data_IF_456578051001
#
_entry.id   IF_456578051001
#
_cell.length_a   1.000
_cell.length_b   1.000
_cell.length_c   1.000
_cell.angle_alpha   90.00
_cell.angle_beta   90.00
_cell.angle_gamma   90.00
#
_symmetry.space_group_name_H-M   'P 1'
#
loop_
_entity.id
_entity.type
_entity.pdbx_description
1 polymer ?
#
# COMPACT_ATOMS: atom_id res chain seq x y z
N UNK A 1 9.54 43.31 -54.51
CA UNK A 1 10.68 42.59 -53.53
C UNK A 1 11.02 43.42 -52.41
N UNK A 2 10.86 42.87 -51.51
CA UNK A 2 10.71 43.76 -49.93
C UNK A 2 10.74 42.27 -48.90
N UNK A 3 11.88 42.46 -48.01
CA UNK A 3 12.45 41.28 -47.19
C UNK A 3 11.82 41.45 -45.67
N UNK A 4 11.00 40.83 -45.14
CA UNK A 4 10.83 41.19 -43.78
C UNK A 4 12.22 41.18 -42.68
N UNK A 5 11.97 42.17 -42.13
CA UNK A 5 12.87 41.95 -40.71
C UNK A 5 12.98 40.89 -39.75
N UNK A 6 14.07 40.97 -38.83
CA UNK A 6 14.14 40.33 -38.08
C UNK A 6 13.56 40.86 -36.56
N UNK A 7 12.85 40.37 -35.56
CA UNK A 7 12.49 41.32 -34.31
C UNK A 7 13.84 40.85 -33.86
N UNK A 8 13.90 42.15 -32.53
CA UNK A 8 14.89 42.53 -31.91
C UNK A 8 15.10 41.56 -30.35
N UNK A 9 16.22 41.43 -30.36
CA UNK A 9 16.49 41.13 -28.86
C UNK A 9 16.38 42.78 -27.76
N UNK A 10 15.66 41.56 -26.69
CA UNK A 10 15.61 42.56 -25.52
C UNK A 10 16.49 42.32 -24.63
N UNK A 11 16.81 42.91 -23.48
CA UNK A 11 18.30 43.56 -22.98
C UNK A 11 17.88 42.01 -21.78
N UNK A 12 18.77 41.46 -20.95
CA UNK A 12 18.70 40.30 -20.18
C UNK A 12 18.15 41.21 -18.45
N UNK A 13 17.26 40.90 -17.98
CA UNK A 13 16.60 41.28 -17.19
C UNK A 13 17.00 40.24 -15.90
N UNK A 14 17.58 41.01 -14.56
CA UNK A 14 18.33 40.42 -13.39
C UNK A 14 18.03 39.33 -12.86
N UNK A 15 18.89 38.26 -12.73
CA UNK A 15 19.03 37.42 -12.11
C UNK A 15 18.98 37.29 -10.66
N UNK A 16 18.09 37.28 -10.11
CA UNK A 16 18.17 37.07 -8.27
C UNK A 16 19.07 35.44 -8.55
N UNK A 17 20.13 35.92 -7.58
CA UNK A 17 21.03 34.82 -6.85
C UNK A 17 20.22 34.38 -6.03
N UNK A 18 20.24 33.25 -6.17
CA UNK A 18 19.79 32.60 -4.91
C UNK A 18 21.00 31.71 -4.41
N UNK A 19 21.30 32.35 -3.08
CA UNK A 19 22.72 31.92 -2.47
C UNK A 19 22.03 30.75 -1.75
N UNK A 20 22.59 29.36 -2.48
CA UNK A 20 22.87 28.80 -1.99
C UNK A 20 23.67 28.39 -0.54
N UNK A 21 23.22 28.08 0.41
CA UNK A 21 23.69 28.29 2.10
C UNK A 21 24.42 26.65 2.13
N UNK A 22 25.73 27.21 2.28
CA UNK A 22 26.63 26.01 2.01
C UNK A 22 26.87 25.06 3.73
N UNK A 23 26.30 24.32 3.76
CA UNK A 23 25.88 23.57 5.02
C UNK A 23 27.40 23.86 6.09
N UNK A 24 28.61 24.06 5.85
CA UNK A 24 29.56 24.13 6.58
C UNK A 24 30.09 25.51 6.97
N UNK A 25 29.55 26.61 5.88
CA UNK A 25 29.28 27.88 6.82
C UNK A 25 28.26 28.23 8.10
N UNK A 26 26.60 27.17 7.71
CA UNK A 26 26.19 27.50 8.55
C UNK A 26 26.40 26.91 9.97
N UNK A 27 27.21 25.67 10.22
CA UNK A 27 27.77 24.95 11.44
C UNK A 27 28.98 25.88 11.72
N UNK A 28 29.52 26.96 11.35
CA UNK A 28 30.45 27.75 11.43
C UNK A 28 29.98 29.32 12.40
N UNK A 29 28.62 29.69 11.76
CA UNK A 29 28.15 30.96 11.89
C UNK A 29 27.32 30.27 13.55
N UNK A 30 26.66 28.88 13.68
CA UNK A 30 26.32 29.04 15.14
C UNK A 30 27.02 28.58 16.37
N UNK A 31 28.68 28.64 15.51
CA UNK A 31 29.22 28.40 17.29
C UNK A 31 30.14 29.89 17.80
N UNK A 32 29.49 31.05 17.21
CA UNK A 32 29.31 32.10 17.74
C UNK A 32 28.52 33.22 18.64
N UNK A 33 27.89 32.32 19.32
CA UNK A 33 26.42 32.74 20.33
C UNK A 33 27.05 32.95 21.54
N UNK A 34 27.10 34.41 22.18
CA UNK A 34 27.46 34.22 23.63
C UNK A 34 26.50 33.66 24.21
N UNK A 35 26.77 32.71 25.35
CA UNK A 35 25.76 32.22 26.19
C UNK A 35 25.51 32.82 27.28
N UNK A 36 24.46 33.95 27.18
CA UNK A 36 24.08 34.69 27.87
C UNK A 36 23.52 33.35 29.10
N UNK A 37 24.03 33.43 30.05
CA UNK A 37 23.39 32.45 31.39
C UNK A 37 22.21 33.20 31.83
N UNK A 38 21.28 33.31 31.39
CA UNK A 38 19.89 33.82 32.29
C UNK A 38 19.72 32.88 32.80
N UNK A 39 19.81 32.27 34.19
CA UNK A 39 18.89 31.18 34.75
C UNK A 39 18.00 30.65 34.17
N UNK A 40 18.00 29.61 33.93
CA UNK A 40 16.85 28.49 33.65
C UNK A 40 16.19 28.02 35.10
N UNK A 41 15.96 28.80 35.97
CA UNK A 41 15.24 28.25 37.45
C UNK A 41 14.03 28.13 37.41
N UNK A 42 13.67 29.57 36.42
CA UNK A 42 12.40 29.71 36.66
C UNK A 42 11.25 28.73 35.73
N UNK A 43 11.63 28.08 34.46
CA UNK A 43 10.44 27.97 33.46
C UNK A 43 10.87 26.16 33.72
N UNK A 44 10.90 25.69 34.73
CA UNK A 44 10.83 24.78 34.76
C UNK A 44 9.43 24.13 35.44
N UNK A 45 9.04 24.90 36.34
CA UNK A 45 7.97 24.68 37.36
C UNK A 45 6.60 25.11 37.10
N UNK A 46 6.32 24.76 35.72
CA UNK A 46 4.74 24.87 34.96
C UNK A 46 4.28 23.86 33.90
N UNK A 47 5.30 22.84 33.10
CA UNK A 47 4.82 21.86 32.82
C UNK A 47 4.00 21.18 34.05
N UNK A 48 3.01 21.29 34.23
CA UNK A 48 2.57 20.02 35.22
C UNK A 48 2.26 19.02 34.15
N UNK A 49 2.76 17.85 34.62
CA UNK A 49 2.68 16.61 33.78
C UNK A 49 1.50 16.95 33.15
N UNK A 50 1.40 16.47 32.09
CA UNK A 50 0.70 16.01 31.10
C UNK A 50 0.09 14.21 31.72
N UNK A 51 -0.27 13.91 32.53
CA UNK A 51 -0.90 12.92 33.09
C UNK A 51 -0.95 12.24 31.04
N UNK A 52 0.27 11.16 30.85
CA UNK A 52 -0.28 10.28 29.96
C UNK A 52 -1.81 9.78 30.04
N UNK A 53 -2.91 10.08 29.11
CA UNK A 53 -3.84 9.39 29.16
C UNK A 53 -3.22 7.80 28.85
N UNK A 54 -3.40 7.05 29.95
CA UNK A 54 -3.25 5.68 29.79
C UNK A 54 -4.55 5.23 28.97
N UNK A 55 -4.48 4.78 27.80
CA UNK A 55 -5.27 4.03 27.21
C UNK A 55 -6.50 2.88 28.16
N UNK A 56 -7.20 2.69 28.04
CA UNK A 56 -8.33 1.37 29.21
C UNK A 56 -8.05 0.13 28.37
N UNK A 57 -7.39 -1.14 29.32
CA UNK A 57 -7.05 -2.03 28.27
C UNK A 57 -7.73 -3.25 29.32
N UNK A 58 -8.15 -4.61 28.31
CA UNK A 58 -9.00 -5.29 28.80
C UNK A 58 -8.30 -5.85 30.30
N UNK A 59 -9.47 -5.95 31.21
CA UNK A 59 -8.87 -6.40 32.52
C UNK A 59 -8.85 -4.94 33.60
N UNK A 60 -8.70 -3.67 32.64
CA UNK A 60 -8.67 -2.58 33.80
C UNK A 60 -10.10 -2.19 34.41
N UNK A 61 -10.00 -1.75 35.28
CA UNK A 61 -11.62 -1.12 36.51
C UNK A 61 -12.20 -0.56 35.19
N UNK A 62 -11.95 0.19 34.30
CA UNK A 62 -12.46 1.39 33.36
C UNK A 62 -13.24 0.51 31.69
N UNK A 63 -12.15 -0.68 31.47
CA UNK A 63 -12.80 -1.75 30.66
C UNK A 63 -14.84 -1.46 30.37
N UNK A 64 -15.01 -1.72 29.80
CA UNK A 64 -16.89 -1.60 29.09
C UNK A 64 -17.21 -3.07 29.93
N UNK A 65 -18.44 -2.73 30.05
CA UNK A 65 -18.97 -3.53 30.93
C UNK A 65 -19.33 -4.65 29.62
N UNK A 66 -20.00 -5.78 29.94
CA UNK A 66 -21.13 -6.64 28.86
C UNK A 66 -22.31 -5.88 28.05
N UNK A 67 -22.72 -5.29 29.46
CA UNK A 67 -23.83 -4.73 28.77
C UNK A 67 -23.28 -3.25 28.31
N UNK A 68 -22.25 -2.59 28.11
CA UNK A 68 -21.69 -1.83 27.32
C UNK A 68 -21.61 -1.80 25.54
N UNK A 69 -20.96 -3.47 25.34
CA UNK A 69 -20.84 -4.07 24.45
C UNK A 69 -21.98 -4.55 23.61
N UNK A 70 -23.03 -4.62 24.64
CA UNK A 70 -24.07 -5.15 23.97
C UNK A 70 -24.91 -3.68 23.16
N UNK A 71 -24.72 -2.97 24.11
CA UNK A 71 -25.36 -1.33 23.64
C UNK A 71 -24.72 -1.35 22.14
N UNK A 72 -23.25 -1.15 22.17
CA UNK A 72 -22.43 -0.66 20.92
C UNK A 72 -23.32 -2.10 20.02
N UNK A 73 -23.49 -3.22 20.21
CA UNK A 73 -24.03 -4.35 18.95
C UNK A 73 -24.74 -4.16 18.38
N UNK A 74 -26.18 -3.45 19.18
CA UNK A 74 -27.67 -3.33 19.25
C UNK A 74 -27.40 -1.93 18.23
N UNK A 75 -26.42 -0.96 18.23
CA UNK A 75 -25.90 0.22 17.58
C UNK A 75 -26.01 -0.60 16.57
N UNK A 76 -24.91 -1.18 16.00
CA UNK A 76 -24.23 -1.71 14.98
C UNK A 76 -25.35 -2.66 14.81
N UNK A 77 -26.45 -2.90 14.65
CA UNK A 77 -27.30 -4.41 14.28
C UNK A 77 -26.62 -5.12 14.36
N UNK A 78 -25.72 -5.58 15.50
CA UNK A 78 -25.47 -6.77 15.34
C UNK A 78 -23.85 -7.52 14.72
N UNK A 79 -23.31 -6.07 14.48
CA UNK A 79 -22.13 -6.22 13.66
C UNK A 79 -21.09 -6.39 14.96
N UNK A 80 -21.13 -6.74 15.84
CA UNK A 80 -19.95 -6.60 16.70
C UNK A 80 -19.26 -7.92 17.13
N UNK A 81 -17.97 -8.35 16.57
CA UNK A 81 -17.32 -9.72 17.02
C UNK A 81 -16.46 -9.59 17.70
N UNK A 82 -16.80 -10.27 18.84
CA UNK A 82 -15.16 -10.79 19.58
C UNK A 82 -14.56 -11.67 18.92
N UNK A 83 -12.91 -11.00 18.65
CA UNK A 83 -11.96 -11.54 18.13
C UNK A 83 -11.39 -12.82 18.48
N UNK A 84 -11.00 -13.82 17.89
CA UNK A 84 -10.73 -14.96 18.14
C UNK A 84 -9.65 -15.05 17.22
N UNK A 85 -7.78 -15.65 17.53
CA UNK A 85 -6.90 -15.93 16.49
C UNK A 85 -7.27 -17.13 16.00
N UNK A 86 -7.48 -17.02 14.63
CA UNK A 86 -7.53 -18.76 14.19
C UNK A 86 -6.33 -19.02 14.47
N UNK A 87 -5.40 -18.72 14.94
CA UNK A 87 -3.70 -19.11 15.31
C UNK A 87 -3.69 -20.00 16.71
N UNK A 88 -5.22 -19.69 17.62
CA UNK A 88 -5.15 -20.16 18.67
C UNK A 88 -5.37 -21.89 18.68
N UNK A 89 -5.67 -22.29 18.04
CA UNK A 89 -5.91 -24.06 17.43
C UNK A 89 -4.31 -24.73 17.46
N UNK A 90 -3.56 -23.69 16.42
CA UNK A 90 -2.10 -23.83 16.23
C UNK A 90 -1.20 -24.04 17.81
N UNK A 91 -1.52 -22.96 18.56
CA UNK A 91 -0.80 -22.85 19.86
C UNK A 91 -1.30 -23.86 20.92
N UNK A 92 -2.00 -24.34 21.02
CA UNK A 92 -2.37 -25.79 21.25
C UNK A 92 -2.12 -27.21 21.27
N UNK A 93 -2.21 -27.45 19.85
CA UNK A 93 -2.48 -28.33 18.93
C UNK A 93 -1.50 -28.40 17.95
N UNK A 94 -0.18 -27.76 17.93
CA UNK A 94 0.92 -27.81 16.38
C UNK A 94 0.91 -28.47 15.68
N UNK A 95 0.70 -29.87 15.89
CA UNK A 95 0.65 -31.14 14.89
C UNK A 95 -0.86 -31.88 14.78
N UNK A 96 -2.08 -30.50 15.16
CA UNK A 96 -3.56 -31.55 14.58
C UNK A 96 -3.46 -30.75 13.14
N UNK A 97 -4.34 -31.87 12.65
CA UNK A 97 -5.01 -31.65 11.55
C UNK A 97 -6.06 -30.03 10.83
N UNK A 98 -6.36 -29.45 12.14
CA UNK A 98 -7.11 -28.07 12.12
C UNK A 98 -5.59 -26.68 11.94
N UNK A 99 -4.77 -27.57 12.79
CA UNK A 99 -3.38 -26.60 12.35
C UNK A 99 -2.82 -26.50 10.92
N UNK A 100 -2.55 -27.84 10.71
CA UNK A 100 -2.20 -27.77 8.97
C UNK A 100 -3.08 -27.46 8.03
N UNK A 101 -5.16 -27.24 8.49
CA UNK A 101 -5.69 -27.08 7.31
C UNK A 101 -5.56 -25.39 7.64
N UNK A 102 -5.36 -24.52 8.56
CA UNK A 102 -5.05 -23.56 8.69
C UNK A 102 -3.63 -22.91 8.05
N UNK A 103 -2.69 -23.66 8.03
CA UNK A 103 -1.83 -23.24 7.16
C UNK A 103 -1.65 -23.10 5.61
N UNK A 104 -2.04 -24.35 5.62
CA UNK A 104 -2.78 -24.58 3.92
C UNK A 104 -3.68 -23.05 3.74
N UNK A 105 -4.88 -23.00 4.45
CA UNK A 105 -5.52 -21.83 3.77
C UNK A 105 -4.64 -20.20 4.47
N UNK A 106 -3.94 -19.87 4.82
CA UNK A 106 -3.06 -18.85 5.13
C UNK A 106 -2.09 -18.80 4.16
N UNK A 107 -1.84 -19.54 3.19
CA UNK A 107 -1.40 -19.46 1.65
C UNK A 107 -2.32 -18.62 0.60
N UNK A 108 -3.63 -18.25 1.10
CA UNK A 108 -4.55 -17.45 0.39
C UNK A 108 -4.49 -16.23 1.03
N UNK A 109 -4.21 -15.30 0.34
CA UNK A 109 -4.16 -13.73 1.23
C UNK A 109 -5.40 -12.96 1.41
N UNK A 110 -6.89 -13.93 0.67
CA UNK A 110 -7.79 -13.66 0.59
C UNK A 110 -8.72 -14.08 1.90
N UNK A 111 -8.22 -15.09 2.05
CA UNK A 111 -8.63 -15.71 3.22
C UNK A 111 -8.11 -14.94 4.58
N UNK A 112 -6.64 -14.28 4.49
CA UNK A 112 -5.83 -13.38 5.56
C UNK A 112 -7.17 -12.39 5.62
N UNK A 113 -7.16 -11.76 4.48
CA UNK A 113 -8.03 -10.29 4.55
C UNK A 113 -9.50 -9.84 4.85
N UNK A 114 -9.92 -11.76 4.85
CA UNK A 114 -11.58 -11.95 5.30
C UNK A 114 -11.56 -12.02 6.91
N UNK A 115 -10.57 -12.14 7.53
CA UNK A 115 -10.44 -12.83 8.89
C UNK A 115 -9.83 -11.76 9.73
N UNK A 116 -10.98 -11.26 10.74
CA UNK A 116 -10.67 -10.24 11.51
C UNK A 116 -9.33 -10.22 12.74
N UNK A 117 -9.32 -11.32 13.19
CA UNK A 117 -7.95 -11.96 13.57
C UNK A 117 -7.08 -11.63 13.34
N UNK A 118 -6.51 -11.80 11.83
CA UNK A 118 -5.00 -12.05 10.43
C UNK A 118 -5.07 -10.50 10.49
N UNK A 119 -3.56 -10.75 9.44
CA UNK A 119 -2.71 -9.58 8.84
C UNK A 119 -2.32 -10.01 8.08
N UNK A 120 -1.81 -9.63 6.76
CA UNK A 120 -1.12 -9.95 5.11
C UNK A 120 0.44 -9.68 6.19
N UNK A 121 0.78 -8.87 7.07
CA UNK A 121 2.15 -8.68 7.70
C UNK A 121 2.05 -9.08 9.23
N UNK A 122 2.89 -10.23 9.55
CA UNK A 122 2.40 -10.42 10.98
C UNK A 122 2.62 -9.85 11.94
N UNK A 123 4.15 -9.39 11.65
CA UNK A 123 4.84 -8.73 12.30
C UNK A 123 6.42 -8.21 11.77
N UNK A 124 7.40 -7.38 11.96
CA UNK A 124 8.32 -6.83 11.66
C UNK A 124 9.77 -7.00 12.38
N UNK A 125 10.81 -8.40 11.77
CA UNK A 125 11.61 -8.32 12.80
C UNK A 125 12.21 -7.37 13.49
N UNK A 126 12.44 -7.56 15.28
CA UNK A 126 12.70 -6.38 16.35
C UNK A 126 12.04 -5.04 16.68
N UNK A 127 10.63 -5.06 15.73
CA UNK A 127 9.85 -4.32 15.68
C UNK A 127 8.78 -3.93 16.20
N UNK A 128 7.88 -5.01 15.97
CA UNK A 128 6.51 -5.67 16.16
C UNK A 128 6.00 -7.12 15.60
N UNK A 129 5.17 -7.64 16.56
CA UNK A 129 4.03 -8.45 16.19
C UNK A 129 2.83 -8.11 16.13
N UNK A 130 2.15 -8.67 15.19
CA UNK A 130 0.23 -8.11 15.39
C UNK A 130 -0.16 -9.34 16.75
N UNK A 131 -0.86 -8.83 16.99
CA UNK A 131 -1.81 -9.08 18.21
C UNK A 131 -3.22 -9.08 17.66
N UNK A 132 -4.35 -9.55 17.76
CA UNK A 132 -5.52 -9.66 17.25
C UNK A 132 -6.05 -8.40 18.51
N UNK A 133 -7.08 -7.42 17.69
CA UNK A 133 -8.13 -7.20 18.23
C UNK A 133 -8.88 -7.73 19.71
N UNK A 134 -9.31 -7.07 20.81
CA UNK A 134 -10.28 -7.93 21.46
C UNK A 134 -11.62 -7.60 21.17
N UNK A 135 -12.10 -6.31 20.39
CA UNK A 135 -13.65 -6.45 19.70
C UNK A 135 -13.44 -6.09 18.55
N UNK A 136 -14.12 -6.25 17.33
CA UNK A 136 -14.23 -5.71 15.97
C UNK A 136 -15.64 -5.41 15.44
N UNK A 137 -15.88 -4.18 15.49
CA UNK A 137 -16.81 -3.62 14.23
C UNK A 137 -16.84 -3.77 12.97
N UNK A 138 -17.73 -5.06 12.15
CA UNK A 138 -17.88 -5.44 11.10
C UNK A 138 -18.57 -4.19 10.39
N UNK A 139 -17.95 -3.33 10.66
CA UNK A 139 -18.34 -1.81 9.87
C UNK A 139 -18.98 -2.06 8.23
N UNK A 140 -20.49 -1.84 7.88
CA UNK A 140 -20.99 -1.97 6.50
C UNK A 140 -21.50 -0.23 6.27
N UNK A 141 -21.55 0.11 7.04
CA UNK A 141 -21.83 1.66 6.79
C UNK A 141 -21.38 2.70 7.67
N UNK A 142 -21.05 3.84 7.11
CA UNK A 142 -20.21 5.06 8.37
C UNK A 142 -20.68 4.86 9.11
N UNK A 143 -22.26 5.33 9.49
CA UNK A 143 -23.00 5.02 10.78
C UNK A 143 -21.94 4.11 11.41
N UNK A 144 -22.08 3.08 11.23
CA UNK A 144 -21.21 1.90 12.29
C UNK A 144 -19.94 2.60 12.83
N UNK A 145 -19.01 3.24 11.54
CA UNK A 145 -17.74 3.82 12.18
C UNK A 145 -18.10 4.77 13.07
N UNK A 146 -19.11 6.04 12.82
CA UNK A 146 -19.47 6.93 13.74
C UNK A 146 -19.77 6.13 15.02
N UNK A 147 -20.27 5.24 15.40
CA UNK A 147 -20.70 4.24 16.69
C UNK A 147 -19.16 3.50 17.22
N UNK A 148 -18.70 3.06 16.23
CA UNK A 148 -17.24 2.32 17.46
C UNK A 148 -16.65 3.98 17.15
N UNK A 149 -16.07 4.81 16.58
CA UNK A 149 -15.53 6.44 17.31
C UNK A 149 -15.71 6.94 18.43
N UNK A 150 -17.22 6.99 18.62
CA UNK A 150 -17.52 7.88 19.79
C UNK A 150 -17.68 6.30 20.71
N UNK A 151 -17.83 5.31 20.93
CA UNK A 151 -17.82 4.28 21.97
C UNK A 151 -16.11 4.05 22.50
N UNK A 152 -15.54 4.22 21.49
CA UNK A 152 -13.73 4.40 21.71
C UNK A 152 -13.40 5.47 22.72
N UNK A 153 -13.86 6.59 22.03
CA UNK A 153 -13.40 8.02 22.51
C UNK A 153 -14.31 8.02 24.31
N UNK A 154 -15.51 7.88 24.56
CA UNK A 154 -16.27 7.84 25.80
C UNK A 154 -15.15 6.40 26.61
N UNK A 155 -15.02 5.67 25.95
CA UNK A 155 -14.31 4.51 26.88
C UNK A 155 -12.88 4.92 27.43
N UNK A 156 -12.53 5.68 26.34
CA UNK A 156 -10.91 5.67 26.58
C UNK A 156 -10.32 4.37 25.88
N UNK A 157 -10.78 3.91 24.58
CA UNK A 157 -10.17 2.57 24.48
C UNK A 157 -9.00 3.19 23.32
N UNK A 158 -8.10 1.96 23.05
CA UNK A 158 -7.12 1.78 21.58
C UNK A 158 -8.32 1.88 20.70
N UNK A 159 -8.23 2.48 19.25
CA UNK A 159 -8.78 2.11 18.18
C UNK A 159 -7.40 1.57 17.27
N UNK A 160 -8.10 0.87 16.60
CA UNK A 160 -7.40 0.13 15.31
C UNK A 160 -8.52 0.01 13.57
N UNK A 161 -7.58 0.48 12.72
CA UNK A 161 -8.36 0.22 11.48
C UNK A 161 -7.80 -0.64 10.64
N UNK A 162 -9.04 -1.74 10.35
CA UNK A 162 -8.66 -2.59 9.32
C UNK A 162 -9.10 -2.57 7.77
N UNK A 163 -8.93 -2.23 6.75
CA UNK A 163 -9.12 -2.91 5.75
C UNK A 163 -8.79 -4.02 5.08
N UNK A 164 -7.58 -4.35 4.15
CA UNK A 164 -6.80 -5.71 4.19
C UNK A 164 -5.84 -6.16 4.71
N UNK A 165 -5.43 -5.08 5.59
CA UNK A 165 -4.60 -5.83 6.82
C UNK A 165 -2.93 -6.01 6.57
N UNK A 166 -2.51 -4.97 5.45
CA UNK A 166 -1.26 -5.00 5.14
C UNK A 166 -0.65 -4.05 5.60
N UNK A 167 -0.95 -3.08 6.52
CA UNK A 167 -0.02 -2.21 7.22
C UNK A 167 1.43 -3.05 7.31
N UNK A 168 2.72 -2.28 7.22
CA UNK A 168 4.11 -3.07 7.73
C UNK A 168 4.25 -2.48 8.79
N UNK A 169 3.64 -1.28 9.54
CA UNK A 169 3.84 -0.54 10.75
C UNK A 169 2.52 -1.26 12.40
N UNK A 170 1.53 -2.45 11.25
CA UNK A 170 1.39 -3.14 12.26
C UNK A 170 0.04 -2.17 12.81
N UNK A 171 -0.57 -1.33 12.21
CA UNK A 171 -1.69 -0.59 12.23
C UNK A 171 -2.87 -1.15 12.16
N UNK A 172 -2.89 -2.12 11.34
CA UNK A 172 -4.27 -3.11 11.44
C UNK A 172 -4.62 -3.96 12.43
N UNK A 173 -3.79 -4.48 13.57
CA UNK A 173 -5.03 -5.37 14.32
C UNK A 173 -3.56 -4.70 15.65
N UNK A 174 -4.06 -4.78 16.70
CA UNK A 174 -3.42 -4.26 18.17
C UNK A 174 -4.59 -4.90 19.06
N UNK A 175 -3.43 -5.73 20.55
CA UNK A 175 -3.49 -6.04 21.42
C UNK A 175 -4.69 -5.07 22.41
N UNK A 176 -5.49 -4.82 23.49
CA UNK A 176 -6.21 -4.60 24.03
C UNK A 176 -6.99 -3.28 23.23
N UNK A 177 -7.32 -3.37 22.07
CA UNK A 177 -7.98 -2.65 21.33
C UNK A 177 -9.73 -3.02 20.92
N UNK A 178 -10.67 -1.80 20.28
CA UNK A 178 -11.52 -2.09 19.67
C UNK A 178 -10.93 -1.74 17.24
N UNK A 179 -11.47 -2.62 17.28
CA UNK A 179 -10.97 -2.77 15.45
C UNK A 179 -12.77 -1.98 14.95
N UNK A 180 -11.90 -1.09 14.13
CA UNK A 180 -12.95 -0.63 12.89
C UNK A 180 -12.46 -1.65 11.82
N UNK A 181 -13.45 -2.93 11.32
CA UNK A 181 -13.40 -3.86 10.06
C UNK A 181 -14.00 -3.18 8.74
N UNK A 182 -13.17 -2.34 8.00
CA UNK A 182 -13.87 -1.80 6.85
C UNK A 182 -14.35 -2.57 5.80
N UNK A 183 -14.08 -4.21 6.22
CA UNK A 183 -14.05 -5.12 4.84
C UNK A 183 -15.31 -5.43 3.73
N UNK A 184 -16.63 -5.11 4.87
CA UNK A 184 -18.40 -4.73 4.31
C UNK A 184 -18.37 -3.60 3.45
N UNK A 185 -17.35 -2.52 3.82
CA UNK A 185 -17.95 -1.03 2.86
C UNK A 185 -16.98 -1.29 1.84
N UNK A 186 -17.31 -1.79 0.54
CA UNK A 186 -16.49 -2.15 -0.66
C UNK A 186 -17.25 -1.88 -1.75
N UNK A 187 -18.17 -0.96 -1.82
CA UNK A 187 -19.21 -0.90 -3.20
C UNK A 187 -17.90 0.02 -4.06
N UNK A 188 -18.06 -0.01 -5.15
CA UNK A 188 -17.09 0.59 -6.54
C UNK A 188 -18.52 1.02 -7.38
N UNK A 189 -18.21 2.68 -8.03
CA UNK A 189 -19.49 3.33 -8.74
C UNK A 189 -18.51 3.95 -9.45
N UNK A 190 -19.04 3.96 -10.76
CA UNK A 190 -17.82 4.65 -11.42
C UNK A 190 -19.04 5.59 -12.04
N UNK A 191 -18.11 7.02 -12.08
CA UNK A 191 -18.77 8.42 -12.77
C UNK A 191 -18.68 8.64 -14.39
N UNK A 192 -18.58 9.18 -15.27
CA UNK A 192 -18.34 9.72 -16.59
C UNK A 192 -17.77 10.91 -16.20
N UNK A 193 -18.31 11.60 -14.82
CA UNK A 193 -18.66 12.94 -14.93
C UNK A 193 -18.49 13.39 -13.56
N UNK A 194 -17.96 13.17 -13.00
CA UNK A 194 -17.45 13.35 -11.16
C UNK A 194 -16.82 15.23 -10.86
N UNK A 195 -18.10 15.53 -10.08
CA UNK A 195 -17.33 17.33 -9.45
C UNK A 195 -17.39 16.71 -7.71
N UNK A 196 -16.27 16.93 -7.22
CA UNK A 196 -16.00 17.07 -6.37
C UNK A 196 -17.27 17.88 -4.55
N UNK A 197 -18.12 17.63 -4.07
CA UNK A 197 -18.90 18.19 -3.42
C UNK A 197 -18.29 19.70 -2.95
N UNK A 198 -18.93 21.04 -3.09
CA UNK A 198 -18.95 22.21 -2.54
C UNK A 198 -17.75 22.74 -3.95
N UNK A 199 -17.35 21.80 -5.40
CA UNK A 199 -16.43 22.31 -6.33
C UNK A 199 -16.91 22.72 -7.48
N UNK A 200 -18.25 22.72 -7.84
CA UNK A 200 -19.40 22.69 -8.81
C UNK A 200 -19.13 24.22 -9.34
N UNK A 201 -18.82 24.14 -10.43
CA UNK A 201 -18.30 25.85 -11.24
C UNK A 201 -16.60 26.42 -10.93
N UNK A 202 -16.00 25.85 -9.93
CA UNK A 202 -14.70 25.61 -9.97
C UNK A 202 -13.79 24.54 -9.97
N UNK A 203 -14.37 23.48 -10.29
CA UNK A 203 -13.84 21.81 -11.19
C UNK A 203 -14.46 21.20 -12.36
N UNK A 204 -13.95 21.21 -13.25
CA UNK A 204 -14.44 20.57 -14.64
C UNK A 204 -15.35 19.53 -14.46
N UNK A 205 -16.14 18.61 -14.94
CA UNK A 205 -16.16 16.97 -14.34
C UNK A 205 -15.41 16.36 -14.88
N UNK A 206 -14.90 14.95 -14.16
CA UNK A 206 -14.07 14.44 -14.61
C UNK A 206 -14.38 12.98 -14.04
N UNK A 207 -14.04 11.73 -15.22
CA UNK A 207 -14.07 10.54 -15.12
C UNK A 207 -13.76 10.31 -13.66
N UNK A 208 -14.34 9.30 -13.47
CA UNK A 208 -13.74 8.98 -11.70
C UNK A 208 -14.55 7.45 -11.17
N UNK A 209 -14.51 6.83 -10.38
CA UNK A 209 -14.67 5.73 -9.48
C UNK A 209 -14.81 6.10 -7.50
N UNK A 210 -15.60 6.20 -7.19
CA UNK A 210 -16.14 6.01 -6.03
C UNK A 210 -16.29 4.54 -5.40
N UNK A 211 -15.18 4.40 -4.37
CA UNK A 211 -14.96 3.10 -4.00
C UNK A 211 -15.32 3.22 -2.26
N UNK A 212 -15.43 2.29 -1.70
CA UNK A 212 -16.00 2.18 -0.22
C UNK A 212 -14.55 1.55 0.52
N UNK A 213 -13.71 2.20 1.51
CA UNK A 213 -12.87 1.83 2.09
C UNK A 213 -12.48 0.42 2.23
N UNK A 214 -13.31 -0.39 2.75
CA UNK A 214 -12.80 -2.05 2.78
C UNK A 214 -13.13 -2.66 1.14
N UNK A 215 -12.92 -2.14 -0.13
CA UNK A 215 -12.96 -2.84 -1.09
C UNK A 215 -10.94 -3.29 -1.04
N UNK A 216 -10.80 -3.76 -1.89
CA UNK A 216 -9.68 -4.30 -2.30
C UNK A 216 -9.35 -4.29 -3.67
N UNK A 217 -8.09 -3.56 -3.76
CA UNK A 217 -7.42 -3.02 -5.14
C UNK A 217 -8.28 -4.19 -6.39
N UNK A 218 -8.09 -5.56 -6.07
CA UNK A 218 -8.63 -6.21 -7.12
C UNK A 218 -10.37 -6.16 -7.75
N UNK A 219 -11.04 -6.10 -6.67
CA UNK A 219 -12.38 -4.91 -6.79
C UNK A 219 -12.48 -4.01 -7.46
N UNK A 220 -12.18 -3.12 -7.53
CA UNK A 220 -11.62 -1.61 -7.90
C UNK A 220 -10.94 -1.85 -9.40
N UNK A 221 -9.89 -2.67 -9.61
CA UNK A 221 -9.73 -3.14 -11.00
C UNK A 221 -10.98 -3.32 -12.03
N UNK A 222 -11.13 -5.03 -11.37
CA UNK A 222 -12.33 -5.33 -11.77
C UNK A 222 -13.50 -4.57 -12.44
N UNK A 223 -14.01 -3.57 -11.68
CA UNK A 223 -15.00 -2.77 -11.85
C UNK A 223 -14.65 -1.73 -12.85
N UNK A 224 -13.38 -0.87 -12.66
CA UNK A 224 -13.26 0.13 -13.66
C UNK A 224 -11.90 -0.54 -14.73
N UNK A 225 -11.47 -1.48 -14.72
CA UNK A 225 -10.65 -2.12 -16.28
C UNK A 225 -11.90 -2.93 -16.57
N UNK A 226 -12.07 -4.28 -16.22
CA UNK A 226 -12.94 -5.02 -17.47
C UNK A 226 -13.94 -4.41 -16.69
N UNK A 227 -15.21 -4.09 -16.67
CA UNK A 227 -16.52 -3.77 -16.85
C UNK A 227 -16.08 -2.23 -17.38
N UNK A 228 -15.47 -1.11 -16.88
CA UNK A 228 -15.44 -0.11 -17.42
C UNK A 228 -14.84 0.31 -18.59
N UNK A 229 -13.82 -0.34 -18.96
CA UNK A 229 -13.03 -0.01 -19.92
C UNK A 229 -12.21 1.48 -19.77
N UNK A 230 -11.60 1.38 -18.38
CA UNK A 230 -10.59 2.64 -17.83
C UNK A 230 -9.37 2.19 -17.09
N UNK A 231 -8.78 3.40 -16.69
CA UNK A 231 -7.53 2.43 -15.87
C UNK A 231 -7.24 3.61 -14.67
N UNK A 232 -7.52 3.30 -13.22
CA UNK A 232 -7.72 3.55 -11.95
C UNK A 232 -5.56 3.01 -11.44
N UNK A 233 -5.07 4.24 -11.17
CA UNK A 233 -3.70 4.12 -10.24
C UNK A 233 -3.62 3.49 -9.15
N UNK A 234 -3.36 2.36 -8.83
CA UNK A 234 -3.17 1.67 -7.16
C UNK A 234 -1.78 0.84 -7.53
N UNK A 235 -1.81 -0.29 -6.43
CA UNK A 235 -0.94 -0.90 -5.83
C UNK A 235 -0.86 -2.39 -7.32
N UNK A 236 0.20 -3.12 -6.99
CA UNK A 236 0.46 -4.28 -7.93
C UNK A 236 -0.03 -5.68 -6.76
N UNK A 237 -0.72 -5.37 -5.53
CA UNK A 237 -0.82 -6.59 -4.64
C UNK A 237 -2.75 -6.28 -4.67
N UNK A 238 -3.15 -7.38 -5.26
CA UNK A 238 -4.74 -7.20 -5.54
C UNK A 238 -5.84 -7.22 -4.18
N UNK A 239 -4.93 -7.65 -2.98
CA UNK A 239 -5.50 -7.55 -1.50
C UNK A 239 -5.17 -6.44 -0.89
N UNK A 240 -4.75 -5.88 -1.03
CA UNK A 240 -4.14 -4.60 -0.28
C UNK A 240 -5.58 -3.74 -0.25
N UNK A 241 -5.82 -3.06 0.70
CA UNK A 241 -7.56 -2.22 0.56
C UNK A 241 -6.70 -0.94 0.26
N UNK A 242 -7.94 -0.49 -0.33
CA UNK A 242 -7.92 0.33 -1.37
C UNK A 242 -7.33 1.97 -0.16
N UNK A 243 -8.40 2.24 0.71
CA UNK A 243 -8.68 2.99 1.86
C UNK A 243 -6.75 3.21 2.22
N UNK A 244 -6.65 2.46 3.27
CA UNK A 244 -5.01 2.24 3.62
C UNK A 244 -3.68 2.62 2.62
N UNK A 245 -4.13 2.18 1.61
CA UNK A 245 -3.36 2.33 -0.28
C UNK A 245 -3.04 4.26 0.23
N UNK A 246 -4.15 4.64 -0.36
CA UNK A 246 -4.33 5.99 -0.38
C UNK A 246 -3.59 6.91 0.69
N UNK A 247 -4.16 6.44 1.57
CA UNK A 247 -3.58 6.77 2.59
C UNK A 247 -2.00 7.54 3.27
N UNK A 248 -1.56 6.03 2.55
CA UNK A 248 0.03 6.04 2.64
C UNK A 248 0.71 6.41 1.54
N UNK A 249 0.06 6.96 0.73
CA UNK A 249 0.70 7.90 -0.51
C UNK A 249 0.24 6.73 -1.65
N UNK A 250 0.14 5.43 -1.74
CA UNK A 250 -0.06 4.47 -2.95
C UNK A 250 1.16 4.26 -4.15
N UNK A 251 1.91 3.77 -3.67
CA UNK A 251 3.12 3.21 -5.00
C UNK A 251 2.54 2.55 -5.85
N UNK A 252 2.13 2.40 -6.92
CA UNK A 252 2.18 1.40 -7.94
C UNK A 252 3.31 0.94 -9.32
N UNK A 253 3.24 -0.03 -9.77
CA UNK A 253 4.23 -0.04 -11.21
C UNK A 253 3.98 0.86 -12.23
N UNK A 254 3.09 1.17 -12.29
CA UNK A 254 2.93 2.33 -12.99
C UNK A 254 2.98 4.04 -12.64
N UNK A 255 3.74 4.14 -11.44
CA UNK A 255 3.70 5.84 -10.66
C UNK A 255 4.73 6.56 -11.47
N UNK A 256 5.50 6.36 -12.03
CA UNK A 256 6.61 7.03 -13.17
C UNK A 256 5.29 7.26 -14.14
N UNK A 257 4.45 7.13 -14.80
CA UNK A 257 3.41 7.51 -15.35
C UNK A 257 2.08 8.50 -15.04
N UNK A 258 1.29 7.73 -14.07
CA UNK A 258 0.47 8.23 -13.23
C UNK A 258 0.63 9.13 -12.14
N UNK A 259 1.74 9.15 -11.41
CA UNK A 259 1.75 9.48 -9.57
C UNK A 259 1.06 8.40 -8.87
N UNK A 260 1.88 8.42 -7.43
CA UNK A 260 1.14 7.84 -6.77
C UNK A 260 -0.06 7.56 -6.22
N UNK A 261 -1.05 6.37 -6.20
CA UNK A 261 -2.40 6.52 -6.47
C UNK A 261 -3.07 7.61 -5.70
N UNK A 262 -2.43 8.40 -4.39
CA UNK A 262 -3.22 9.34 -3.62
C UNK A 262 -3.33 10.58 -4.48
N UNK A 263 -2.77 10.92 -5.55
CA UNK A 263 -2.59 11.57 -6.73
C UNK A 263 -4.05 11.89 -7.46
N UNK A 264 -4.32 10.89 -7.56
CA UNK A 264 -5.72 10.55 -8.02
C UNK A 264 -7.10 10.90 -7.21
N UNK A 265 -6.49 11.08 -5.79
CA UNK A 265 -8.12 11.16 -5.19
C UNK A 265 -8.76 12.71 -5.47
N UNK A 266 -9.71 12.93 -5.69
CA UNK A 266 -10.62 13.92 -5.84
C UNK A 266 -11.35 14.31 -4.93
N UNK A 267 -11.85 13.18 -3.58
CA UNK A 267 -12.83 13.37 -2.45
C UNK A 267 -12.42 11.67 -1.62
N UNK A 268 -12.69 12.19 0.05
CA UNK A 268 -12.73 11.55 0.66
C UNK A 268 -13.71 11.67 1.82
N UNK A 269 -14.51 10.43 1.84
CA UNK A 269 -15.52 10.95 3.53
C UNK A 269 -15.13 10.11 4.54
N UNK A 270 -14.83 11.06 5.34
CA UNK A 270 -14.11 10.70 6.73
C UNK A 270 -14.42 11.07 8.45
N UNK A 271 -14.76 10.00 9.52
CA UNK A 271 -14.95 10.24 10.07
C UNK A 271 -13.64 10.27 10.83
N UNK A 272 -14.20 11.31 12.47
CA UNK A 272 -12.89 11.93 12.47
C UNK A 272 -12.75 11.77 13.76
N UNK A 273 -12.18 12.13 14.66
CA UNK A 273 -12.02 11.89 16.50
C UNK A 273 -13.00 12.15 17.17
N UNK A 274 -14.10 13.25 16.43
CA UNK A 274 -14.90 13.79 17.67
C UNK A 274 -16.69 12.73 16.59
N UNK A 275 -16.11 12.03 15.96
CA UNK A 275 -17.28 11.23 15.77
C UNK A 275 -18.27 11.93 14.62
N UNK A 276 -17.44 13.07 13.70
CA UNK A 276 -18.21 13.79 13.06
C UNK A 276 -17.83 13.09 11.62
N UNK A 277 -18.96 12.80 10.72
CA UNK A 277 -18.49 12.45 9.36
C UNK A 277 -18.29 13.51 8.18
N UNK A 278 -16.60 13.86 7.80
CA UNK A 278 -16.39 15.39 6.97
C UNK A 278 -16.08 14.55 5.37
N UNK A 279 -17.09 15.27 4.66
CA UNK A 279 -16.31 14.94 2.94
C UNK A 279 -15.02 16.28 3.09
N UNK A 280 -14.07 15.75 2.77
CA UNK A 280 -12.77 16.06 2.31
C UNK A 280 -12.28 16.02 0.74
N UNK A 281 -12.22 17.20 0.11
CA UNK A 281 -11.93 17.68 -1.08
C UNK A 281 -11.17 19.15 -1.04
N UNK A 282 -10.76 19.24 -2.20
CA UNK A 282 -9.90 20.57 -2.78
C UNK A 282 -10.77 22.10 -1.87
N UNK A 283 -12.24 21.89 -2.26
CA UNK A 283 -13.19 22.63 -2.06
C UNK A 283 -13.70 22.88 -0.77
N UNK A 284 -14.03 21.29 0.46
CA UNK A 284 -14.42 21.04 1.77
C UNK A 284 -13.21 20.91 2.58
N UNK A 285 -13.21 21.04 4.19
CA UNK A 285 -11.99 20.44 4.60
C UNK A 285 -10.51 20.38 4.01
N UNK A 286 -9.94 21.02 3.59
CA UNK A 286 -8.87 20.94 2.50
C UNK A 286 -7.89 20.77 3.24
N UNK A 287 -7.39 20.79 4.50
CA UNK A 287 -6.42 20.78 5.47
C UNK A 287 -6.31 19.13 5.10
N UNK A 288 -7.34 18.81 5.79
CA UNK A 288 -7.80 17.06 5.90
C UNK A 288 -7.50 16.41 4.82
N UNK A 289 -8.50 16.93 3.84
CA UNK A 289 -7.83 16.59 2.24
C UNK A 289 -6.38 16.16 1.67
N UNK A 290 -5.68 17.11 2.54
CA UNK A 290 -4.06 17.38 2.27
C UNK A 290 -3.62 16.31 2.71
N UNK A 291 -3.87 16.18 4.35
CA UNK A 291 -3.71 15.12 5.44
C UNK A 291 -3.41 13.54 4.92
N UNK A 292 -5.22 13.56 4.24
CA UNK A 292 -5.25 12.00 3.41
C UNK A 292 -4.12 11.49 2.14
N UNK A 293 -3.75 12.67 1.54
CA UNK A 293 -3.02 12.08 0.47
C UNK A 293 -1.57 11.79 0.56
N UNK A 294 -1.48 10.82 1.85
CA UNK A 294 -0.10 10.04 2.30
C UNK A 294 0.03 10.24 3.60
N UNK A 295 -0.69 10.73 4.40
CA UNK A 295 -0.20 11.17 6.24
C UNK A 295 -0.28 10.07 6.43
N UNK A 296 -0.52 8.97 6.62
CA UNK A 296 -0.90 7.52 7.02
C UNK A 296 -2.41 7.32 7.88
N UNK A 297 -2.31 5.97 7.17
CA UNK A 297 -3.17 5.35 7.60
C UNK A 297 -3.97 5.26 9.17
N UNK A 298 -5.59 5.86 9.70
CA UNK A 298 -5.71 5.86 11.15
C UNK A 298 -5.30 7.26 11.78
N UNK A 299 -4.36 7.94 11.03
CA UNK A 299 -3.97 9.22 11.62
C UNK A 299 -5.23 10.36 11.95
N UNK A 300 -5.50 10.61 10.74
CA UNK A 300 -7.11 11.77 11.07
C UNK A 300 -8.26 11.63 10.89
N UNK A 301 -8.48 10.52 11.05
CA UNK A 301 -9.84 9.30 10.86
C UNK A 301 -9.66 8.19 10.35
N UNK A 302 -10.92 7.75 10.51
CA UNK A 302 -11.29 6.31 9.55
C UNK A 302 -11.80 6.99 8.14
N UNK A 303 -11.79 6.94 7.16
CA UNK A 303 -11.70 6.80 6.09
C UNK A 303 -12.85 5.54 5.89
N UNK A 304 -14.53 5.86 5.14
CA UNK A 304 -15.25 4.91 4.91
C UNK A 304 -15.84 5.08 3.56
N UNK A 305 -15.63 6.06 2.70
CA UNK A 305 -15.02 6.40 1.18
C UNK A 305 -14.24 7.21 0.29
N UNK A 306 -13.57 6.83 -0.71
CA UNK A 306 -12.79 7.42 -2.12
C UNK A 306 -13.15 7.75 -2.75
N UNK A 307 -13.13 8.72 -3.81
CA UNK A 307 -13.37 9.15 -4.94
C UNK A 307 -11.84 9.50 -5.73
N UNK A 308 -11.70 8.56 -6.80
CA UNK A 308 -10.52 8.59 -7.26
C UNK A 308 -10.74 8.83 -8.99
N UNK A 309 -9.77 9.89 -9.54
CA UNK A 309 -9.94 10.03 -10.48
C UNK A 309 -9.30 8.83 -11.49
N UNK A 310 -10.71 8.61 -12.72
CA UNK A 310 -9.95 7.02 -13.66
C UNK A 310 -8.93 7.95 -14.50
N UNK A 311 -8.30 6.78 -15.67
CA UNK A 311 -7.78 7.34 -16.85
C UNK A 311 -8.60 6.44 -17.82
N UNK A 312 -8.09 6.54 -19.29
CA UNK A 312 -7.56 6.50 -19.95
C UNK A 312 -7.47 5.06 -20.47
N UNK A 313 -7.80 3.42 -20.32
CA UNK A 313 -7.31 2.24 -20.40
C UNK A 313 -6.16 1.83 -21.85
N UNK A 314 -4.90 1.81 -21.40
CA UNK A 314 -3.78 1.26 -22.27
C UNK A 314 -4.26 0.17 -23.19
N UNK A 315 -3.50 0.24 -24.46
CA UNK A 315 -4.16 -1.26 -24.93
C UNK A 315 -3.90 -2.62 -24.44
N UNK A 316 -2.75 -2.67 -23.70
CA UNK A 316 -2.21 -3.97 -23.29
C UNK A 316 -1.19 -3.20 -21.58
N UNK A 317 -1.75 -4.37 -21.01
CA UNK A 317 -0.78 -4.80 -19.74
C UNK A 317 0.23 -5.80 -20.07
N UNK A 318 1.60 -5.96 -19.61
CA UNK A 318 2.27 -6.97 -19.92
C UNK A 318 3.65 -7.28 -18.72
N UNK A 319 4.32 -8.57 -18.99
CA UNK A 319 5.27 -8.12 -18.06
C UNK A 319 6.59 -8.81 -18.99
N UNK A 320 7.85 -8.76 -18.02
CA UNK A 320 8.99 -9.35 -18.44
C UNK A 320 9.51 -10.08 -17.27
N UNK A 321 10.49 -11.62 -17.49
CA UNK A 321 10.34 -12.26 -16.57
C UNK A 321 11.71 -13.24 -16.49
N UNK A 322 12.55 -12.59 -15.84
CA UNK A 322 13.53 -14.05 -16.20
C UNK A 322 14.15 -14.11 -14.83
N UNK A 323 15.15 -14.98 -14.58
CA UNK A 323 16.11 -15.12 -13.38
C UNK A 323 17.65 -15.28 -14.31
N UNK A 324 18.29 -14.51 -13.70
CA UNK A 324 20.00 -14.34 -14.13
C UNK A 324 20.71 -14.80 -13.31
N UNK A 325 22.23 -15.71 -12.73
CA UNK A 325 23.43 -15.77 -12.24
C UNK A 325 23.95 -15.58 -12.73
N UNK A 326 24.87 -14.51 -11.84
CA UNK A 326 26.66 -14.24 -12.26
C UNK A 326 27.45 -15.23 -11.64
N UNK A 327 28.30 -16.04 -12.35
CA UNK A 327 29.08 -17.09 -11.45
C UNK A 327 30.25 -16.48 -10.72
N UNK A 328 30.45 -15.47 -10.57
CA UNK A 328 31.23 -14.97 -9.80
C UNK A 328 30.69 -13.23 -8.80
N UNK A 329 31.29 -12.81 -8.45
CA UNK A 329 31.40 -11.57 -8.02
C UNK A 329 31.56 -10.70 -8.62
N UNK A 330 32.54 -10.24 -9.18
CA UNK A 330 33.00 -9.99 -10.00
C UNK A 330 32.05 -9.48 -11.45
N UNK A 331 31.68 -10.66 -12.24
CA UNK A 331 30.28 -10.92 -13.03
C UNK A 331 29.16 -9.90 -12.48
N UNK A 332 28.76 -10.22 -10.65
CA UNK A 332 27.76 -9.68 -10.52
C UNK A 332 27.61 -8.47 -10.55
N UNK A 333 29.30 -7.34 -10.45
CA UNK A 333 28.68 -5.74 -10.48
C UNK A 333 28.66 -5.70 -11.57
N UNK A 334 29.54 -6.21 -12.77
CA UNK A 334 28.88 -6.39 -14.43
C UNK A 334 27.58 -6.07 -14.53
N UNK A 335 27.41 -7.20 -14.30
CA UNK A 335 25.57 -7.43 -14.51
C UNK A 335 25.08 -6.25 -13.94
N UNK A 336 25.24 -5.86 -12.65
CA UNK A 336 24.30 -5.00 -11.64
C UNK A 336 24.34 -3.40 -12.39
N UNK A 337 25.89 -2.99 -12.97
CA UNK A 337 26.25 -2.16 -13.73
C UNK A 337 25.33 -2.34 -15.00
N UNK A 338 25.60 -2.91 -15.64
CA UNK A 338 24.60 -3.22 -17.10
C UNK A 338 23.00 -2.84 -17.04
N UNK A 339 22.60 -3.86 -15.84
CA UNK A 339 21.32 -3.51 -15.66
C UNK A 339 20.90 -2.12 -14.98
N UNK A 340 21.54 -1.39 -14.61
CA UNK A 340 21.36 0.41 -14.35
C UNK A 340 21.44 1.26 -15.36
N UNK A 341 22.58 0.91 -15.90
CA UNK A 341 22.44 1.50 -17.23
C UNK A 341 21.40 1.40 -18.19
N UNK A 342 20.92 -0.17 -19.05
CA UNK A 342 20.25 -0.52 -19.83
C UNK A 342 18.88 0.16 -19.14
N UNK A 343 18.39 -0.18 -17.95
CA UNK A 343 17.32 0.69 -16.96
C UNK A 343 16.86 2.41 -17.01
N UNK A 344 18.42 3.44 -16.91
CA UNK A 344 18.46 4.41 -17.73
C UNK A 344 18.03 4.70 -18.81
N UNK A 345 18.69 4.01 -20.01
CA UNK A 345 18.98 4.32 -21.64
C UNK A 345 17.31 3.78 -21.46
N UNK A 346 16.71 2.44 -21.51
CA UNK A 346 15.69 2.13 -22.32
C UNK A 346 14.42 2.21 -21.21
N UNK A 347 14.20 1.97 -19.85
CA UNK A 347 13.06 1.47 -19.21
C UNK A 347 12.90 2.80 -18.41
N UNK A 348 13.87 3.76 -17.85
CA UNK A 348 13.25 4.73 -17.27
C UNK A 348 11.95 5.47 -18.12
N UNK A 349 10.74 5.25 -18.77
CA UNK A 349 9.78 6.00 -19.56
C UNK A 349 8.19 5.97 -18.60
N UNK A 350 7.27 5.94 -19.05
CA UNK A 350 6.09 5.86 -19.03
C UNK A 350 5.89 4.58 -19.49
N UNK A 351 6.39 3.88 -19.86
CA UNK A 351 5.86 1.95 -20.31
C UNK A 351 5.68 1.17 -18.82
N UNK A 352 7.18 1.27 -18.45
CA UNK A 352 7.75 0.70 -17.49
C UNK A 352 7.48 0.57 -16.20
N UNK A 353 7.26 -0.23 -15.46
CA UNK A 353 7.37 -0.75 -13.99
C UNK A 353 7.89 -1.67 -13.24
N UNK A 354 8.49 -1.86 -12.00
CA UNK A 354 9.31 -2.32 -11.58
C UNK A 354 8.67 -3.76 -11.04
N UNK A 355 9.46 -4.79 -11.13
CA UNK A 355 10.24 -4.98 -10.38
C UNK A 355 11.81 -5.74 -10.41
N UNK A 356 12.54 -5.29 -9.85
CA UNK A 356 13.93 -6.16 -10.49
C UNK A 356 14.64 -6.03 -8.61
N UNK A 357 15.48 -7.46 -8.71
CA UNK A 357 15.68 -7.87 -7.34
C UNK A 357 17.27 -7.64 -7.61
N UNK A 358 17.96 -7.61 -6.80
CA UNK A 358 19.62 -8.13 -6.89
C UNK A 358 19.34 -8.96 -5.69
N UNK A 359 19.94 -10.45 -5.46
CA UNK A 359 20.01 -10.86 -4.65
C UNK A 359 21.32 -11.62 -4.24
N UNK A 360 21.22 -11.60 -2.47
CA UNK A 360 22.53 -12.20 -2.23
C UNK A 360 23.51 -13.48 -2.65
N UNK A 361 22.93 -13.86 -3.80
CA UNK A 361 23.61 -15.16 -4.51
C UNK A 361 23.74 -14.84 -5.85
N UNK A 362 24.35 -13.73 -6.13
CA UNK A 362 25.12 -13.39 -7.10
C UNK A 362 23.23 -13.32 -8.46
N UNK A 363 22.48 -13.21 -7.92
CA UNK A 363 21.16 -12.98 -9.02
C UNK A 363 20.59 -11.76 -9.04
N UNK A 364 20.53 -11.63 -10.31
CA UNK A 364 19.56 -10.63 -10.79
C UNK A 364 17.51 -11.54 -10.87
N UNK A 365 16.91 -10.66 -10.25
CA UNK A 365 15.34 -11.21 -11.05
C UNK A 365 14.67 -10.28 -11.29
N UNK A 366 14.52 -10.31 -12.48
CA UNK A 366 13.86 -9.29 -13.53
C UNK A 366 12.10 -9.87 -13.17
N UNK A 367 11.21 -8.86 -12.77
CA UNK A 367 9.94 -9.40 -13.11
C UNK A 367 8.90 -7.62 -12.98
N UNK A 368 9.35 -7.12 -13.99
CA UNK A 368 9.37 -5.73 -14.63
C UNK A 368 7.91 -6.18 -15.50
N UNK A 369 7.29 -4.87 -15.12
CA UNK A 369 5.60 -5.25 -16.17
C UNK A 369 5.66 -3.73 -16.34
N UNK A 370 4.94 -3.89 -17.91
CA UNK A 370 4.67 -2.31 -18.76
C UNK A 370 2.83 -2.73 -19.16
N UNK A 371 3.16 -1.33 -19.55
CA UNK A 371 1.60 -1.02 -20.13
C UNK A 371 1.76 -0.42 -21.47
N UNK A 372 1.00 -0.28 -22.27
CA UNK A 372 0.33 0.49 -23.63
C UNK A 372 1.65 -0.18 -25.07
N UNK A 373 2.19 -1.15 -24.54
CA UNK A 373 2.87 -1.72 -25.67
C UNK A 373 2.48 -3.09 -25.74
N UNK A 374 2.56 -3.74 -26.67
CA UNK A 374 2.72 -5.46 -26.44
C UNK A 374 3.76 -5.93 -27.06
N UNK A 375 3.73 -8.02 -26.70
CA UNK A 375 4.72 -8.18 -26.70
C UNK A 375 6.32 -8.03 -27.37
N UNK A 376 6.35 -7.57 -28.68
CA UNK A 376 6.81 -7.49 -30.33
C UNK A 376 7.55 -6.31 -29.55
N UNK A 377 6.97 -5.09 -29.47
CA UNK A 377 7.87 -4.28 -28.79
C UNK A 377 8.72 -4.13 -27.58
N UNK A 378 8.16 -5.20 -26.39
CA UNK A 378 9.04 -5.31 -25.59
C UNK A 378 10.01 -6.47 -25.44
N UNK A 379 9.76 -7.31 -26.54
CA UNK A 379 11.12 -7.75 -26.59
C UNK A 379 11.80 -7.35 -27.43
N UNK A 380 11.81 -6.40 -28.49
CA UNK A 380 12.82 -5.42 -28.94
C UNK A 380 13.46 -4.35 -28.04
N UNK A 381 12.70 -4.09 -27.17
CA UNK A 381 13.16 -3.43 -25.86
C UNK A 381 14.35 -4.12 -24.97
N UNK A 382 13.94 -5.17 -24.89
CA UNK A 382 14.85 -6.24 -24.29
C UNK A 382 15.88 -6.69 -24.36
N UNK A 383 16.05 -7.13 -25.94
CA UNK A 383 16.69 -7.95 -26.65
C UNK A 383 18.63 -7.42 -27.07
N UNK A 384 19.05 -6.43 -26.58
CA UNK A 384 19.73 -5.63 -26.79
C UNK A 384 20.38 -6.20 -25.16
N UNK A 385 19.97 -6.23 -24.10
CA UNK A 385 20.14 -6.81 -22.83
C UNK A 385 20.33 -8.21 -22.44
N UNK A 386 19.40 -8.78 -23.18
CA UNK A 386 19.42 -10.59 -23.73
C UNK A 386 20.57 -10.69 -24.15
N UNK A 387 20.66 -10.21 -25.20
CA UNK A 387 22.63 -10.42 -26.50
C UNK A 387 23.44 -10.56 -25.64
N UNK A 388 23.59 -9.36 -24.70
CA UNK A 388 24.91 -8.77 -23.67
C UNK A 388 25.36 -10.18 -22.96
N UNK A 389 23.92 -10.94 -22.38
CA UNK A 389 24.22 -11.63 -21.41
C UNK A 389 24.08 -13.03 -21.80
N UNK A 390 23.87 -13.27 -23.36
CA UNK A 390 24.28 -14.31 -24.43
C UNK A 390 25.56 -14.29 -24.55
N UNK A 391 26.56 -13.06 -25.01
CA UNK A 391 27.72 -13.15 -25.37
C UNK A 391 28.73 -13.71 -24.17
N UNK A 392 28.01 -13.62 -23.04
CA UNK A 392 29.36 -14.09 -21.93
C UNK A 392 28.61 -14.97 -20.90
N UNK A 393 28.99 -16.67 -22.01
CA UNK A 393 28.20 -17.61 -21.32
C UNK A 393 29.41 -17.63 -19.95
N UNK A 394 30.32 -17.73 -19.88
CA UNK A 394 31.68 -18.05 -18.57
C UNK A 394 30.87 -17.09 -17.63
N UNK A 395 30.34 -16.14 -18.01
CA UNK A 395 30.42 -15.09 -16.37
C UNK A 395 28.61 -15.01 -16.26
N UNK A 396 28.02 -15.38 -17.49
CA UNK A 396 26.15 -15.54 -16.88
C UNK A 396 25.19 -16.93 -16.95
N UNK A 397 24.75 -17.15 -16.34
CA UNK A 397 23.77 -18.38 -16.83
C UNK A 397 22.42 -17.99 -16.52
N UNK A 398 21.13 -18.58 -17.24
CA UNK A 398 19.71 -18.08 -17.44
C UNK A 398 19.39 -19.14 -16.41
N UNK A 399 18.90 -19.17 -15.47
CA UNK A 399 18.26 -19.97 -14.24
C UNK A 399 16.27 -19.71 -14.52
N UNK A 400 15.83 -19.05 -15.00
CA UNK A 400 14.67 -19.31 -15.24
C UNK A 400 14.51 -18.43 -16.81
N UNK A 401 14.31 -18.97 -17.55
CA UNK A 401 14.30 -18.70 -19.45
C UNK A 401 13.12 -17.27 -19.59
N UNK A 402 13.91 -17.04 -20.12
CA UNK A 402 13.26 -15.65 -20.58
C UNK A 402 11.89 -15.46 -21.04
N UNK A 403 10.66 -14.89 -20.31
CA UNK A 403 9.37 -15.01 -20.29
C UNK A 403 8.60 -13.03 -20.76
N UNK A 404 8.12 -13.50 -22.28
CA UNK A 404 7.20 -11.50 -22.02
C UNK A 404 6.38 -12.76 -22.58
N UNK A 405 5.16 -11.58 -21.53
CA UNK A 405 3.74 -12.17 -22.09
C UNK A 405 3.26 -10.49 -22.14
N UNK A 406 1.84 -10.31 -22.83
CA UNK A 406 0.86 -9.04 -23.10
C UNK A 406 -0.47 -10.33 -22.69
N UNK A 407 -1.42 -9.06 -22.54
CA UNK A 407 -2.78 -8.95 -22.17
C UNK A 407 -3.42 -8.06 -22.84
N UNK A 408 -4.91 -7.78 -23.20
CA UNK A 408 -5.52 -7.04 -23.53
C UNK A 408 -5.54 -6.43 -22.29
N UNK A 409 -5.19 -4.70 -22.18
CA UNK A 409 -5.44 -4.35 -20.71
C UNK A 409 -6.99 -4.76 -20.26
N UNK A 410 -7.73 -4.81 -20.75
CA UNK A 410 -9.22 -4.89 -20.57
C UNK A 410 -9.80 -6.00 -19.65
N UNK A 411 -8.67 -6.98 -20.30
CA UNK A 411 -9.10 -8.55 -19.25
C UNK A 411 -8.06 -8.66 -18.29
N UNK A 412 -6.80 -8.51 -17.62
CA UNK A 412 -5.82 -8.16 -17.31
C UNK A 412 -5.98 -8.84 -15.76
N UNK A 413 -6.85 -7.99 -15.49
CA UNK A 413 -8.07 -8.33 -13.95
C UNK A 413 -9.12 -9.21 -14.16
N UNK A 414 -9.61 -10.01 -15.33
CA UNK A 414 -10.30 -11.00 -15.33
C UNK A 414 -9.94 -12.14 -15.05
N UNK A 415 -10.48 -12.96 -14.44
CA UNK A 415 -9.94 -14.25 -13.60
C UNK A 415 -10.43 -15.46 -14.71
N UNK A 416 -11.46 -15.14 -15.23
CA UNK A 416 -11.47 -16.36 -16.11
C UNK A 416 -10.90 -15.84 -17.67
N UNK A 417 -10.71 -15.24 -18.06
CA UNK A 417 -9.63 -14.83 -19.47
C UNK A 417 -8.36 -15.59 -19.23
N UNK A 418 -7.89 -14.91 -18.00
CA UNK A 418 -6.49 -15.28 -17.22
C UNK A 418 -6.58 -16.60 -17.12
N UNK A 419 -7.65 -17.20 -17.00
CA UNK A 419 -7.41 -18.86 -17.05
C UNK A 419 -7.34 -19.43 -17.83
N UNK A 420 -7.75 -19.21 -18.68
CA UNK A 420 -7.78 -19.57 -20.38
C UNK A 420 -6.72 -19.64 -20.81
N UNK A 421 -6.42 -17.82 -20.79
CA UNK A 421 -5.30 -17.79 -21.53
C UNK A 421 -3.97 -18.35 -20.91
N UNK A 422 -4.02 -18.84 -19.41
CA UNK A 422 -2.44 -18.87 -19.29
C UNK A 422 -2.62 -20.02 -18.18
N UNK A 423 -3.21 -21.87 -18.53
CA UNK A 423 -3.42 -22.52 -17.95
C UNK A 423 -2.96 -23.09 -16.67
N UNK A 424 -1.81 -22.40 -17.19
CA UNK A 424 -0.54 -23.18 -16.28
C UNK A 424 0.09 -22.47 -15.30
N UNK A 425 -0.47 -21.14 -15.15
CA UNK A 425 -0.39 -20.50 -14.17
C UNK A 425 -1.20 -20.65 -12.94
N UNK A 426 -0.42 -20.31 -11.83
CA UNK A 426 -1.46 -20.77 -10.43
C UNK A 426 -2.07 -19.60 -10.43
N UNK A 427 -3.78 -19.37 -10.77
CA UNK A 427 -4.09 -18.84 -10.28
C UNK A 427 -5.22 -19.25 -8.94
N UNK A 428 -4.89 -18.32 -7.99
CA UNK A 428 -5.77 -18.78 -6.99
C UNK A 428 -6.87 -18.19 -6.89
N UNK A 429 -8.21 -18.69 -6.93
CA UNK A 429 -9.33 -18.31 -6.89
C UNK A 429 -10.75 -18.48 -6.40
N UNK A 430 -10.23 -18.41 -5.22
CA UNK A 430 -11.84 -17.49 -4.15
C UNK A 430 -10.98 -16.34 -3.86
N UNK A 431 -11.23 -15.71 -5.12
CA UNK A 431 -10.70 -14.03 -5.23
C UNK A 431 -9.51 -14.54 -6.34
N UNK A 432 -9.83 -14.17 -7.30
CA UNK A 432 -9.01 -14.16 -8.60
C UNK A 432 -7.58 -13.81 -8.16
N UNK A 433 -6.94 -14.84 -8.16
CA UNK A 433 -5.36 -14.57 -7.95
C UNK A 433 -4.84 -14.37 -9.69
N UNK A 434 -3.56 -13.53 -9.87
CA UNK A 434 -2.87 -13.39 -11.13
C UNK A 434 -2.16 -14.08 -11.09
N UNK A 435 -1.15 -14.22 -12.41
CA UNK A 435 0.01 -15.69 -12.32
C UNK A 435 0.75 -15.18 -11.58
N UNK A 436 1.70 -15.88 -10.72
CA UNK A 436 2.48 -15.42 -9.42
C UNK A 436 3.78 -14.69 -9.90
N UNK A 437 3.57 -14.14 -11.15
CA UNK A 437 4.68 -13.17 -11.48
C UNK A 437 3.63 -11.62 -11.12
N UNK A 438 2.60 -12.00 -10.87
CA UNK A 438 1.95 -10.16 -11.26
C UNK A 438 1.35 -10.18 -9.27
N UNK A 439 1.24 -11.26 -8.66
CA UNK A 439 0.62 -11.54 -7.10
C UNK A 439 2.10 -10.58 -6.30
N UNK A 440 1.75 -10.20 -5.43
CA UNK A 440 2.27 -9.44 -4.31
C UNK A 440 3.63 -9.92 -4.25
N UNK A 441 4.71 -9.20 -4.45
CA UNK A 441 6.14 -9.42 -4.06
C UNK A 441 6.47 -9.76 -2.84
N UNK A 442 6.91 -11.11 -2.52
CA UNK A 442 7.20 -11.86 -1.25
C UNK A 442 7.48 -10.97 -0.31
N UNK A 443 6.60 -10.62 0.40
CA UNK A 443 6.82 -9.93 1.98
C UNK A 443 8.03 -10.67 2.39
N UNK A 444 9.07 -10.43 2.55
CA UNK A 444 10.86 -10.67 3.17
C UNK A 444 10.21 -11.44 4.47
N UNK A 445 9.43 -11.69 5.16
CA UNK A 445 9.48 -11.83 6.22
C UNK A 445 8.73 -13.33 6.63
N UNK A 446 8.11 -13.88 5.77
CA UNK A 446 7.68 -15.14 5.22
C UNK A 446 8.64 -16.71 5.21
N UNK A 447 9.68 -16.38 4.83
CA UNK A 447 10.41 -17.06 4.67
C UNK A 447 12.02 -17.62 6.00
N UNK A 448 11.56 -16.52 7.04
CA UNK A 448 12.33 -17.25 8.36
C UNK A 448 11.46 -17.64 9.06
N UNK A 449 9.92 -17.38 9.36
CA UNK A 449 9.19 -18.17 10.01
C UNK A 449 9.03 -19.82 9.24
N UNK A 450 9.05 -19.53 7.90
CA UNK A 450 8.51 -21.16 7.80
C UNK A 450 10.18 -22.13 7.88
N UNK A 451 11.58 -21.28 8.02
CA UNK A 451 12.97 -22.22 8.15
C UNK A 451 12.67 -22.74 9.61
N UNK A 452 12.09 -21.85 10.56
CA UNK A 452 12.22 -21.75 12.16
C UNK A 452 11.24 -23.34 12.42
N UNK A 453 10.41 -23.49 11.87
CA UNK A 453 9.12 -24.68 11.85
C UNK A 453 9.95 -25.88 11.04
N UNK A 454 10.80 -25.73 9.91
CA UNK A 454 11.80 -27.34 9.61
C UNK A 454 12.90 -27.91 10.63
N UNK A 455 13.22 -27.05 11.32
CA UNK A 455 14.30 -27.60 12.11
C UNK A 455 14.37 -26.77 13.32
N UNK A 456 14.36 -27.91 14.05
CA UNK A 456 14.14 -28.00 15.95
C UNK A 456 15.60 -27.46 16.27
N UNK A 457 15.81 -26.46 15.99
CA UNK A 457 17.55 -25.92 16.75
C UNK A 457 16.37 -25.57 18.32
N UNK A 458 17.40 -25.88 19.45
CA UNK A 458 17.24 -24.92 20.76
C UNK A 458 17.48 -23.92 20.79
N UNK A 459 16.67 -23.21 20.88
CA UNK A 459 17.13 -21.50 21.19
C UNK A 459 15.97 -20.86 20.40
N UNK A 460 14.86 -21.03 19.30
CA UNK A 460 14.01 -20.51 19.18
C UNK A 460 12.37 -20.18 20.44
N UNK A 461 12.65 -19.25 20.71
CA UNK A 461 11.29 -18.80 21.45
C UNK A 461 10.43 -18.03 20.16
N UNK A 462 8.95 -18.82 19.88
CA UNK A 462 7.71 -18.01 19.86
C UNK A 462 7.61 -17.41 20.41
N UNK A 463 7.46 -15.73 20.53
CA UNK A 463 7.11 -15.08 21.22
C UNK A 463 5.93 -14.22 20.46
N UNK A 464 4.53 -15.09 20.77
CA UNK A 464 3.35 -14.80 20.56
C UNK A 464 2.91 -13.11 21.37
#
# INVERSE_FOLDING_TARGET
MVRPGQPGLLPPSQRTLAHAVNRRRFLKSAAAVPVFAIGCSDLQKRAAPRLAVQRVRAGDPGWPSESDWQRLNAQIEGRLIKVQSPLAACREAPNSAACRELFARLKNPFYIGGEPGLTQTSGWVDAWTSAPSVYAVAAAKTEDVVAAVNFARENNLRLVVKGGGHSYQGTSNSADSLMIWTRAMNSVALHDAFVAQGCAGKQAPQPAVTIGAGAFWLQAYHAVTVKGGRYVQGGGCTTVGVAGLIQSGGFGSFSKNYGLAAAALMEAEVVTADGVTRIANACQNADLFWGIKGGGGGSLGVVTRLTLRTRELPDYFGGVFCRIRAKSDSAFRRLTARMIRFYHDRLLNRHWGEQISFNPDNALSISMVFQGINRQQAAQTWQPFFDWIADSPQDFSIERPKTIIDVPARYFWDADYMKKSFPTAIIRTTGAALPRAISCGKAITVRRAGSCMAANPPGCRLHY
#
